data_IF_619500568645
#
_entry.id   IF_619500568645
#
_cell.length_a   1.000
_cell.length_b   1.000
_cell.length_c   1.000
_cell.angle_alpha   90.00
_cell.angle_beta   90.00
_cell.angle_gamma   90.00
#
_symmetry.space_group_name_H-M   'P 1'
#
loop_
_entity.id
_entity.type
_entity.pdbx_description
1 polymer ?
#
# COMPACT_ATOMS: atom_id res chain seq x y z
N UNK A 1 -3.55 -37.82 14.45
CA UNK A 1 -3.27 -36.75 13.24
C UNK A 1 -3.87 -36.52 12.15
N UNK A 2 -4.83 -35.80 11.66
CA UNK A 2 -6.29 -35.69 10.99
C UNK A 2 -5.69 -34.84 9.77
N UNK A 3 -5.30 -35.09 8.96
CA UNK A 3 -5.15 -34.32 7.71
C UNK A 3 -6.76 -33.45 6.98
N UNK A 4 -7.46 -32.47 7.89
CA UNK A 4 -8.32 -32.12 7.46
C UNK A 4 -8.32 -31.23 6.73
N UNK A 5 -8.43 -31.16 5.35
CA UNK A 5 -7.56 -29.76 4.37
C UNK A 5 -9.39 -29.29 4.29
N UNK A 6 -9.21 -28.30 5.03
CA UNK A 6 -10.15 -27.36 4.92
C UNK A 6 -11.00 -26.91 3.18
N UNK A 7 -11.49 -27.92 2.88
CA UNK A 7 -12.10 -27.46 1.46
C UNK A 7 -13.31 -26.27 1.31
N UNK A 8 -13.50 -25.02 1.42
CA UNK A 8 -14.59 -23.93 1.54
C UNK A 8 -15.35 -23.95 0.15
N UNK A 9 -16.40 -24.44 -0.09
CA UNK A 9 -17.10 -24.29 -1.72
C UNK A 9 -17.84 -22.51 -1.44
N UNK A 10 -17.34 -22.10 -2.44
CA UNK A 10 -18.16 -20.94 -3.07
C UNK A 10 -19.43 -20.96 -3.31
N UNK A 11 -19.89 -21.86 -3.19
CA UNK A 11 -21.87 -22.05 -3.35
C UNK A 11 -22.06 -23.24 -2.98
N UNK A 12 -21.86 -23.44 -1.55
CA UNK A 12 -22.80 -24.58 -1.23
C UNK A 12 -24.19 -25.18 -1.48
N UNK A 13 -24.90 -24.10 -1.82
CA UNK A 13 -26.19 -24.73 -2.19
C UNK A 13 -26.13 -25.49 -3.47
N UNK A 14 -25.33 -25.29 -4.55
CA UNK A 14 -25.06 -25.95 -5.63
C UNK A 14 -24.64 -27.58 -5.47
N UNK A 15 -24.28 -27.96 -3.91
CA UNK A 15 -23.93 -29.44 -3.72
C UNK A 15 -25.35 -30.35 -3.43
N UNK A 16 -26.46 -29.34 -3.26
CA UNK A 16 -28.18 -30.03 -3.46
C UNK A 16 -28.05 -30.56 -4.88
N UNK A 17 -28.18 -30.24 -5.49
CA UNK A 17 -28.05 -30.65 -7.21
C UNK A 17 -27.38 -32.15 -7.49
N UNK A 18 -26.44 -32.52 -6.22
CA UNK A 18 -25.90 -33.90 -6.42
C UNK A 18 -27.17 -34.82 -5.69
N UNK A 19 -28.28 -34.51 -5.32
CA UNK A 19 -29.47 -35.76 -5.31
C UNK A 19 -30.07 -35.43 -6.76
N UNK A 20 -29.80 -35.32 -7.51
CA UNK A 20 -30.23 -35.46 -8.96
C UNK A 20 -29.94 -36.81 -9.60
N UNK A 21 -28.89 -37.42 -8.69
CA UNK A 21 -27.59 -38.68 -9.21
C UNK A 21 -29.28 -39.51 -8.63
N UNK A 22 -30.03 -39.63 -7.94
CA UNK A 22 -30.58 -40.77 -7.46
C UNK A 22 -31.38 -41.36 -8.86
N UNK A 23 -32.36 -39.53 -9.07
CA UNK A 23 -33.30 -40.21 -10.56
C UNK A 23 -32.96 -40.57 -11.89
N UNK A 24 -31.40 -39.86 -11.95
CA UNK A 24 -30.83 -39.99 -13.14
C UNK A 24 -30.47 -41.91 -13.07
N UNK A 25 -29.69 -42.00 -12.36
CA UNK A 25 -29.50 -43.35 -11.54
C UNK A 25 -30.37 -44.49 -12.20
N UNK A 26 -31.86 -44.35 -11.48
CA UNK A 26 -33.31 -45.02 -11.89
C UNK A 26 -33.63 -45.14 -13.01
N UNK A 27 -33.51 -44.03 -14.04
CA UNK A 27 -33.39 -43.47 -15.05
C UNK A 27 -33.12 -44.47 -16.47
N UNK A 28 -31.61 -44.40 -16.05
CA UNK A 28 -30.01 -44.80 -16.43
C UNK A 28 -30.63 -46.56 -16.32
N UNK A 29 -30.90 -46.89 -15.02
CA UNK A 29 -31.41 -48.56 -14.84
C UNK A 29 -32.07 -48.99 -15.84
N UNK A 30 -33.76 -48.02 -15.97
CA UNK A 30 -34.75 -48.75 -16.71
C UNK A 30 -34.91 -48.48 -18.03
N UNK A 31 -33.88 -47.94 -18.59
CA UNK A 31 -33.89 -48.03 -20.12
C UNK A 31 -33.18 -48.77 -20.81
N UNK A 32 -33.74 -50.47 -19.94
CA UNK A 32 -32.85 -51.43 -20.82
C UNK A 32 -33.49 -51.84 -21.70
N UNK A 33 -33.22 -51.84 -23.14
CA UNK A 33 -34.33 -52.02 -24.01
C UNK A 33 -34.72 -53.55 -24.30
N UNK A 34 -36.26 -53.10 -24.23
CA UNK A 34 -36.55 -54.06 -23.99
C UNK A 34 -37.05 -54.99 -25.57
N UNK A 35 -36.25 -56.27 -25.67
CA UNK A 35 -36.66 -56.71 -26.67
C UNK A 35 -37.45 -58.15 -26.68
N UNK A 36 -39.05 -57.69 -27.42
CA UNK A 36 -40.03 -59.14 -27.79
C UNK A 36 -39.24 -60.61 -28.35
N UNK A 37 -39.40 -61.29 -27.76
CA UNK A 37 -39.52 -62.66 -27.43
C UNK A 37 -40.60 -63.53 -27.73
N UNK A 38 -40.47 -64.19 -28.75
CA UNK A 38 -41.91 -65.06 -29.02
C UNK A 38 -41.83 -66.38 -28.69
N UNK A 39 -40.88 -66.84 -27.90
CA UNK A 39 -40.88 -68.12 -27.22
C UNK A 39 -39.60 -67.49 -26.07
N UNK A 40 -39.73 -68.23 -24.99
CA UNK A 40 -38.37 -68.08 -23.93
C UNK A 40 -37.44 -69.83 -24.00
N UNK A 41 -38.07 -70.84 -24.71
CA UNK A 41 -37.39 -71.48 -25.18
C UNK A 41 -36.20 -71.79 -25.91
N UNK A 42 -36.32 -70.64 -26.75
CA UNK A 42 -35.00 -70.39 -27.77
C UNK A 42 -33.65 -69.71 -27.14
N UNK A 43 -33.82 -69.01 -25.90
CA UNK A 43 -33.16 -68.00 -25.12
C UNK A 43 -32.17 -69.33 -24.43
N UNK A 44 -30.84 -69.77 -24.39
CA UNK A 44 -29.71 -70.36 -24.27
C UNK A 44 -29.76 -70.09 -22.40
N UNK A 45 -30.14 -71.45 -22.15
CA UNK A 45 -29.73 -71.33 -20.69
C UNK A 45 -27.85 -71.97 -19.76
N UNK A 46 -27.95 -70.18 -20.16
CA UNK A 46 -25.97 -69.50 -20.02
C UNK A 46 -26.09 -69.25 -18.44
N UNK A 47 -25.36 -69.52 -17.71
CA UNK A 47 -24.93 -69.39 -16.42
C UNK A 47 -24.79 -67.32 -16.67
N UNK A 48 -24.59 -66.63 -15.35
CA UNK A 48 -24.33 -64.93 -15.08
C UNK A 48 -23.06 -64.97 -16.08
N UNK A 49 -22.95 -63.80 -17.03
CA UNK A 49 -21.70 -63.85 -17.53
C UNK A 49 -21.04 -62.49 -17.11
N UNK A 50 -19.69 -62.55 -16.87
CA UNK A 50 -19.24 -61.15 -16.00
C UNK A 50 -19.33 -59.91 -16.31
N UNK A 51 -20.06 -59.92 -17.89
CA UNK A 51 -21.18 -58.70 -18.67
C UNK A 51 -22.44 -58.71 -17.71
N UNK A 52 -22.76 -59.52 -17.21
CA UNK A 52 -24.62 -58.95 -16.51
C UNK A 52 -23.43 -58.64 -15.26
N UNK A 53 -22.65 -59.17 -14.49
CA UNK A 53 -22.04 -58.70 -13.06
C UNK A 53 -21.82 -57.30 -12.89
N UNK A 54 -21.16 -56.55 -14.24
CA UNK A 54 -20.85 -55.20 -14.90
C UNK A 54 -22.36 -54.61 -14.96
N UNK A 55 -23.26 -55.36 -15.43
CA UNK A 55 -24.02 -54.19 -16.19
C UNK A 55 -24.59 -53.24 -15.32
N UNK A 56 -24.75 -52.89 -14.26
CA UNK A 56 -24.49 -51.80 -13.03
C UNK A 56 -23.75 -50.97 -12.91
N UNK A 57 -22.24 -50.57 -13.88
CA UNK A 57 -21.73 -49.89 -14.02
C UNK A 57 -21.70 -49.34 -14.76
N UNK A 58 -22.52 -48.82 -15.88
CA UNK A 58 -22.98 -47.58 -16.84
C UNK A 58 -23.65 -46.58 -16.15
N UNK A 59 -24.85 -47.43 -15.34
CA UNK A 59 -25.90 -46.60 -15.08
C UNK A 59 -24.90 -45.63 -13.64
N UNK A 60 -24.28 -46.23 -13.09
CA UNK A 60 -23.19 -45.91 -11.84
C UNK A 60 -22.36 -44.85 -11.86
N UNK A 61 -21.70 -45.00 -13.37
CA UNK A 61 -20.70 -43.68 -14.35
C UNK A 61 -21.80 -42.66 -14.27
N UNK A 62 -22.79 -42.71 -14.90
CA UNK A 62 -23.45 -41.71 -14.97
C UNK A 62 -24.01 -40.72 -14.23
N UNK A 63 -24.70 -41.53 -13.14
CA UNK A 63 -24.67 -40.63 -11.57
C UNK A 63 -23.53 -40.33 -10.88
N UNK A 64 -22.29 -41.19 -11.21
CA UNK A 64 -21.51 -40.58 -10.60
C UNK A 64 -20.37 -39.12 -11.32
N UNK A 65 -21.29 -39.35 -11.98
CA UNK A 65 -20.74 -37.72 -13.47
C UNK A 65 -21.62 -36.48 -12.91
N UNK A 66 -22.79 -36.81 -12.48
CA UNK A 66 -23.41 -35.85 -12.07
C UNK A 66 -23.06 -35.64 -11.06
N UNK A 67 -22.83 -35.60 -9.88
CA UNK A 67 -22.60 -35.59 -8.41
C UNK A 67 -20.82 -35.21 -8.63
N UNK A 68 -20.20 -35.42 -9.77
CA UNK A 68 -18.59 -34.76 -9.88
C UNK A 68 -18.94 -33.55 -10.59
N UNK A 69 -20.10 -33.47 -11.26
CA UNK A 69 -20.55 -31.94 -11.79
C UNK A 69 -21.09 -30.90 -10.50
N UNK A 70 -21.96 -31.74 -10.01
CA UNK A 70 -22.45 -30.82 -8.62
C UNK A 70 -21.20 -30.26 -7.58
N UNK A 71 -19.93 -31.10 -7.29
CA UNK A 71 -18.54 -30.90 -6.54
C UNK A 71 -18.60 -29.75 -7.36
N UNK A 72 -18.16 -29.90 -8.81
CA UNK A 72 -17.20 -28.79 -10.16
C UNK A 72 -17.83 -27.32 -10.02
N UNK A 73 -19.13 -27.58 -9.47
CA UNK A 73 -20.36 -26.37 -9.63
C UNK A 73 -20.69 -25.33 -8.55
N UNK A 74 -19.92 -26.54 -7.56
CA UNK A 74 -19.68 -25.50 -6.15
C UNK A 74 -18.71 -25.09 -5.65
N UNK A 75 -17.79 -25.23 -6.68
CA UNK A 75 -16.68 -24.53 -6.77
C UNK A 75 -15.43 -24.92 -5.36
N UNK A 76 -14.95 -25.94 -5.16
CA UNK A 76 -14.09 -26.46 -4.03
C UNK A 76 -12.91 -25.07 -4.34
N UNK A 77 -12.35 -24.54 -3.03
CA UNK A 77 -11.34 -23.17 -3.21
C UNK A 77 -10.76 -24.43 -1.85
N UNK A 78 -9.20 -24.32 -1.78
CA UNK A 78 -8.00 -24.80 -1.05
C UNK A 78 -8.36 -23.31 -0.05
N UNK A 79 -8.75 -23.37 0.86
CA UNK A 79 -8.57 -21.93 1.51
C UNK A 79 -6.77 -22.01 1.95
N UNK A 80 -6.63 -21.27 1.25
CA UNK A 80 -5.25 -20.47 1.76
C UNK A 80 -4.96 -19.66 2.66
N UNK A 81 -4.42 -20.48 3.30
CA UNK A 81 -4.70 -20.57 4.92
C UNK A 81 -3.21 -19.79 5.32
N UNK A 82 -2.51 -19.03 4.26
CA UNK A 82 -1.78 -17.94 4.42
C UNK A 82 -3.02 -17.10 5.32
N UNK A 83 -2.54 -17.21 6.43
CA UNK A 83 -3.52 -16.05 7.64
C UNK A 83 -2.23 -15.19 6.96
N UNK A 84 -3.38 -13.79 5.83
CA UNK A 84 -3.16 -12.45 6.71
C UNK A 84 -3.41 -12.39 7.40
N UNK A 85 -2.17 -12.31 8.55
CA UNK A 85 -2.05 -11.87 10.01
C UNK A 85 -2.04 -10.00 9.31
N UNK A 86 -3.19 -9.75 8.88
CA UNK A 86 -3.42 -8.27 8.47
C UNK A 86 -2.51 -8.07 9.83
N UNK A 87 -1.04 -7.53 9.70
CA UNK A 87 -0.41 -6.62 10.34
C UNK A 87 -0.96 -4.88 9.77
N UNK A 88 -1.95 -4.81 10.75
CA UNK A 88 -2.52 -3.61 10.45
C UNK A 88 -1.31 -2.83 10.55
N UNK A 89 -0.78 -2.50 9.30
CA UNK A 89 0.13 -1.55 8.86
C UNK A 89 -0.35 0.30 9.13
N UNK A 90 0.23 1.30 9.37
CA UNK A 90 0.50 2.67 10.09
C UNK A 90 -0.12 2.86 8.26
N UNK A 91 -0.88 3.98 8.56
CA UNK A 91 -0.95 5.25 7.58
C UNK A 91 -0.43 6.52 7.34
N UNK A 92 0.73 6.78 6.55
CA UNK A 92 1.58 7.40 7.10
C UNK A 92 1.77 8.60 5.52
N UNK A 93 1.85 9.46 6.06
CA UNK A 93 1.86 11.10 4.91
C UNK A 93 2.93 11.54 4.72
N UNK A 94 3.76 11.84 4.14
CA UNK A 94 5.06 12.18 3.64
C UNK A 94 4.60 13.70 3.34
N UNK A 95 4.91 15.02 4.06
CA UNK A 95 4.69 16.06 3.72
C UNK A 95 6.17 16.87 3.39
N UNK A 96 6.31 17.02 2.35
CA UNK A 96 7.50 17.29 1.63
C UNK A 96 7.80 18.76 1.18
N UNK A 97 8.56 19.53 1.60
CA UNK A 97 9.18 20.63 1.42
C UNK A 97 9.36 20.55 -0.19
N UNK A 98 8.59 21.31 -0.92
CA UNK A 98 9.85 21.34 -2.51
C UNK A 98 9.70 23.26 -3.04
N UNK A 99 9.86 24.24 -2.06
CA UNK A 99 10.11 25.41 -2.03
C UNK A 99 11.52 25.36 -2.48
N UNK A 100 12.26 26.77 -3.07
CA UNK A 100 13.41 27.13 -3.51
C UNK A 100 14.71 26.83 -2.28
N UNK A 101 14.16 26.89 -1.23
CA UNK A 101 15.07 26.38 0.23
C UNK A 101 15.65 25.00 -0.34
N UNK A 102 15.14 24.49 -0.36
CA UNK A 102 15.36 22.97 -0.42
C UNK A 102 16.03 22.64 -1.68
N UNK A 103 16.62 23.70 -2.19
CA UNK A 103 18.09 23.59 -3.17
C UNK A 103 19.28 23.28 -2.91
N UNK A 104 19.20 24.04 -1.77
CA UNK A 104 20.71 23.92 -0.40
C UNK A 104 21.10 23.27 -0.80
N UNK A 105 22.42 23.12 -0.78
CA UNK A 105 23.70 21.80 -0.75
C UNK A 105 24.47 21.50 0.57
N UNK A 106 23.68 21.44 1.36
CA UNK A 106 24.45 21.68 3.18
C UNK A 106 24.25 20.29 3.62
N UNK A 107 23.16 19.30 3.33
CA UNK A 107 23.35 18.34 3.39
C UNK A 107 23.98 17.67 2.24
N UNK A 108 24.59 17.94 1.10
CA UNK A 108 25.85 17.36 0.71
C UNK A 108 26.96 16.75 1.35
N UNK A 109 27.13 15.24 0.82
CA UNK A 109 28.97 14.30 1.63
C UNK A 109 29.79 15.03 0.66
N UNK A 110 31.15 14.58 1.22
CA UNK A 110 32.44 14.94 0.71
C UNK A 110 32.75 14.52 -0.71
N UNK A 111 32.23 13.56 -1.46
CA UNK A 111 32.16 12.77 -2.49
C UNK A 111 31.12 13.62 -3.38
N UNK A 112 29.70 13.89 -2.64
CA UNK A 112 29.13 13.88 -4.01
C UNK A 112 28.26 15.08 -3.53
N UNK A 113 27.44 16.39 -4.49
CA UNK A 113 26.89 17.12 -3.98
C UNK A 113 25.52 16.90 -4.22
N UNK A 114 24.70 17.25 -3.19
CA UNK A 114 23.69 16.82 -3.54
C UNK A 114 22.38 17.78 -2.94
N UNK A 115 21.08 17.99 -3.52
CA UNK A 115 20.37 19.19 -2.54
C UNK A 115 19.60 18.51 -1.06
N UNK A 116 18.81 19.37 -0.82
CA UNK A 116 18.58 19.09 0.16
C UNK A 116 17.58 17.77 0.25
N UNK A 117 16.13 18.21 -1.29
CA UNK A 117 15.37 17.31 -2.16
C UNK A 117 16.18 16.38 -2.18
N UNK A 118 17.04 16.08 -2.63
CA UNK A 118 18.36 15.11 -2.78
C UNK A 118 17.94 13.59 -1.75
N UNK A 119 19.03 14.51 -1.00
CA UNK A 119 18.90 13.62 0.22
C UNK A 119 17.43 13.04 1.08
N UNK A 120 16.35 13.91 0.97
CA UNK A 120 15.21 13.20 1.01
C UNK A 120 14.68 12.45 0.61
N UNK A 121 14.55 12.78 -1.22
CA UNK A 121 14.61 11.41 -1.80
C UNK A 121 15.12 10.02 -1.58
N UNK A 122 16.60 10.05 -1.07
CA UNK A 122 17.20 9.07 -1.25
C UNK A 122 16.59 8.48 0.54
N UNK A 123 16.85 8.93 1.29
CA UNK A 123 16.26 8.62 1.99
C UNK A 123 14.72 7.70 2.21
N UNK A 124 14.10 8.65 2.05
CA UNK A 124 12.87 8.18 1.99
C UNK A 124 12.74 6.49 1.12
N UNK A 125 13.75 6.57 -0.27
CA UNK A 125 13.16 5.25 -0.38
C UNK A 125 13.98 3.90 -0.03
N UNK A 126 15.45 4.18 0.89
CA UNK A 126 15.73 3.82 2.12
C UNK A 126 14.53 3.46 2.79
N UNK A 127 13.80 4.20 3.33
CA UNK A 127 12.95 3.98 4.85
C UNK A 127 11.93 3.31 3.71
N UNK A 128 11.23 3.43 3.21
CA UNK A 128 10.26 2.50 2.07
C UNK A 128 10.81 1.19 1.63
N UNK A 129 11.88 1.13 1.21
CA UNK A 129 12.50 -0.17 0.45
C UNK A 129 12.85 -0.96 1.73
N UNK A 130 13.33 -0.32 2.79
CA UNK A 130 14.29 -0.72 3.74
C UNK A 130 15.89 -0.63 2.71
N UNK A 131 16.95 -0.63 3.91
CA UNK A 131 18.34 -0.18 3.40
C UNK A 131 18.96 0.64 4.55
N UNK A 132 20.24 0.91 4.29
CA UNK A 132 21.04 1.24 5.13
C UNK A 132 20.48 0.90 6.94
N UNK A 133 19.93 0.04 6.88
CA UNK A 133 19.91 -0.54 8.44
C UNK A 133 18.64 -0.03 8.99
N UNK A 134 17.39 0.28 8.35
CA UNK A 134 16.26 0.38 7.75
C UNK A 134 15.66 -0.79 7.20
N UNK A 135 14.24 -1.18 8.05
CA UNK A 135 13.47 -2.90 8.14
C UNK A 135 13.19 -2.53 6.57
N UNK A 136 12.31 -1.76 6.50
CA UNK A 136 11.18 -1.20 5.28
C UNK A 136 10.05 -1.32 5.54
N UNK A 137 9.09 -0.87 4.57
CA UNK A 137 7.32 -0.88 5.29
C UNK A 137 6.67 -2.02 4.83
N UNK A 138 6.78 -2.97 4.22
CA UNK A 138 6.35 -3.52 3.41
C UNK A 138 4.55 -3.47 3.15
N UNK A 139 3.96 -3.51 4.84
CA UNK A 139 2.54 -3.70 5.30
C UNK A 139 1.87 -2.18 5.30
N UNK A 140 2.71 -0.87 5.25
CA UNK A 140 2.51 0.18 5.61
C UNK A 140 1.80 1.39 4.48
N UNK A 141 0.67 1.75 5.06
CA UNK A 141 0.14 2.97 3.48
C UNK A 141 0.80 4.06 3.82
N UNK A 142 1.79 4.21 2.55
CA UNK A 142 2.06 5.29 2.36
C UNK A 142 1.94 5.98 1.31
N UNK A 143 1.62 7.75 1.60
CA UNK A 143 1.57 8.48 0.66
C UNK A 143 2.47 9.87 0.74
N UNK A 144 2.00 10.75 -0.63
CA UNK A 144 2.94 11.83 -0.30
C UNK A 144 2.08 13.21 -0.90
N UNK A 145 2.46 13.96 -0.08
CA UNK A 145 2.25 15.72 -0.15
C UNK A 145 3.85 16.48 -0.67
N UNK A 146 3.30 17.19 -1.19
CA UNK A 146 4.32 18.01 -1.62
C UNK A 146 4.18 19.74 -1.50
N UNK A 147 4.94 20.68 -1.15
CA UNK A 147 4.39 21.83 -0.86
C UNK A 147 5.04 22.82 -0.97
N UNK A 148 5.19 23.84 -1.83
CA UNK A 148 5.57 24.85 -1.86
C UNK A 148 4.65 26.47 -1.55
N UNK A 149 4.58 27.18 -2.34
CA UNK A 149 3.59 28.38 -2.39
C UNK A 149 1.98 27.55 -2.15
N UNK A 150 1.41 26.33 -2.53
CA UNK A 150 0.19 25.54 -2.36
C UNK A 150 0.96 24.09 -2.02
N UNK A 151 -0.35 23.58 -1.56
CA UNK A 151 -0.04 22.15 -1.69
C UNK A 151 -0.98 21.25 -2.68
N UNK A 152 -0.23 19.90 -2.60
CA UNK A 152 -0.28 18.90 -3.44
C UNK A 152 -0.26 17.81 -3.10
N UNK A 153 -1.20 16.89 -3.54
CA UNK A 153 -1.22 15.36 -3.27
C UNK A 153 -0.51 14.42 -4.48
N UNK A 154 0.92 14.31 -4.79
CA UNK A 154 2.10 13.65 -5.36
C UNK A 154 1.89 12.08 -5.52
N UNK A 155 1.46 11.35 -4.19
CA UNK A 155 1.00 10.12 -3.93
C UNK A 155 -0.52 10.06 -3.09
N UNK A 156 -1.60 9.35 -2.96
CA UNK A 156 -2.37 8.97 -2.41
C UNK A 156 -1.53 8.18 -1.71
N UNK A 157 -2.27 7.54 -0.64
CA UNK A 157 -2.10 6.45 0.18
C UNK A 157 -1.97 5.17 -0.09
N UNK A 158 -0.90 4.27 -0.79
CA UNK A 158 -1.30 3.30 -0.75
C UNK A 158 0.20 1.93 -0.77
N UNK A 159 -0.13 0.77 -1.15
CA UNK A 159 0.44 0.13 -0.41
C UNK A 159 1.48 -0.76 -1.85
N UNK A 160 1.43 0.14 -2.91
CA UNK A 160 2.55 0.10 -4.06
C UNK A 160 3.33 1.27 -3.92
N UNK A 161 4.39 0.43 -3.16
CA UNK A 161 5.87 1.60 -3.19
C UNK A 161 6.52 1.93 -3.93
N UNK A 162 6.50 0.59 -5.05
CA UNK A 162 6.93 0.86 -6.58
C UNK A 162 6.63 2.93 -7.18
N UNK A 163 5.12 2.85 -7.37
CA UNK A 163 4.55 3.29 -7.65
C UNK A 163 5.18 5.12 -6.93
N UNK A 164 4.52 4.61 -5.32
CA UNK A 164 5.19 5.69 -4.89
C UNK A 164 6.52 6.62 -4.90
N UNK A 165 7.34 5.40 -4.70
CA UNK A 165 9.13 5.92 -4.79
C UNK A 165 9.35 6.07 -6.39
N UNK A 166 8.12 5.66 -7.38
CA UNK A 166 8.68 6.44 -9.12
C UNK A 166 8.00 8.16 -8.58
N UNK A 167 7.01 8.65 -7.90
CA UNK A 167 6.33 9.86 -7.39
C UNK A 167 7.50 10.53 -6.87
N UNK A 168 8.17 9.92 -6.02
CA UNK A 168 9.01 10.45 -5.05
C UNK A 168 10.28 11.00 -5.81
N UNK A 169 10.35 9.97 -6.68
CA UNK A 169 11.40 10.55 -7.72
C UNK A 169 11.10 11.50 -9.13
N UNK A 170 10.03 11.49 -9.15
CA UNK A 170 9.89 12.86 -9.84
C UNK A 170 9.65 14.25 -8.96
N UNK A 171 9.54 14.46 -7.78
CA UNK A 171 9.58 16.16 -7.36
C UNK A 171 10.25 16.58 -7.56
N UNK A 172 9.86 17.76 -8.22
CA UNK A 172 10.58 18.85 -8.24
C UNK A 172 11.06 20.09 -7.46
N UNK A 173 11.25 20.53 -7.62
CA UNK A 173 11.24 22.32 -6.85
C UNK A 173 10.54 23.30 -7.48
N UNK A 174 9.81 24.27 -6.79
CA UNK A 174 9.61 25.22 -7.30
C UNK A 174 10.29 26.33 -7.79
N UNK A 175 10.35 26.31 -9.56
CA UNK A 175 11.10 26.57 -10.03
C UNK A 175 10.67 28.53 -10.40
N UNK A 176 9.25 28.79 -10.43
CA UNK A 176 8.61 29.86 -10.57
C UNK A 176 8.15 30.76 -9.09
N UNK A 177 8.65 31.95 -9.48
CA UNK A 177 7.89 33.05 -8.31
C UNK A 177 6.83 32.89 -7.60
N UNK A 178 5.74 32.50 -8.48
CA UNK A 178 4.67 32.65 -7.91
C UNK A 178 4.18 31.83 -7.04
N UNK A 179 5.19 30.17 -7.87
CA UNK A 179 4.74 28.62 -7.17
C UNK A 179 5.74 28.64 -6.10
N UNK A 180 6.34 29.51 -5.89
CA UNK A 180 7.42 29.51 -4.43
C UNK A 180 7.10 30.13 -3.24
N UNK A 181 7.40 29.85 -2.22
CA UNK A 181 7.13 29.60 -0.56
C UNK A 181 6.67 28.76 0.11
N UNK A 182 6.46 28.68 1.43
CA UNK A 182 6.66 27.69 2.11
C UNK A 182 5.22 27.40 2.76
N UNK A 183 4.64 27.13 2.72
CA UNK A 183 2.95 26.97 2.87
C UNK A 183 2.54 25.79 3.91
N UNK A 184 3.36 25.30 4.81
CA UNK A 184 3.48 24.56 5.76
C UNK A 184 2.29 23.89 6.42
N UNK A 185 1.08 24.98 7.15
CA UNK A 185 -0.38 24.73 7.18
C UNK A 185 -0.92 24.23 6.50
N UNK A 186 -0.73 24.41 5.15
CA UNK A 186 -1.73 23.68 3.96
C UNK A 186 -1.72 22.36 3.40
N UNK A 187 0.45 22.03 3.47
CA UNK A 187 0.67 20.96 2.97
C UNK A 187 0.40 19.69 4.09
N UNK A 188 0.66 20.32 5.58
CA UNK A 188 -0.17 19.51 6.59
C UNK A 188 -1.24 19.33 6.81
N UNK A 189 -2.19 20.39 6.80
CA UNK A 189 -3.83 20.04 6.53
C UNK A 189 -4.38 19.42 5.08
N UNK A 190 -3.60 19.00 3.92
CA UNK A 190 -4.27 18.22 2.99
C UNK A 190 -3.41 16.74 3.46
N UNK A 191 -2.23 16.71 4.08
CA UNK A 191 -2.29 14.98 4.58
C UNK A 191 -2.71 14.80 5.56
N UNK A 192 -3.29 15.53 6.54
CA UNK A 192 -4.34 15.12 7.16
C UNK A 192 -5.65 14.98 6.79
N UNK A 193 -5.99 15.56 5.98
CA UNK A 193 -7.26 15.22 5.00
C UNK A 193 -7.28 13.65 4.25
N UNK A 194 -6.36 13.68 3.46
CA UNK A 194 -6.37 12.14 3.35
C UNK A 194 -5.47 11.16 4.46
N UNK A 195 -5.28 11.29 5.16
CA UNK A 195 -5.32 10.67 6.55
C UNK A 195 -6.37 10.10 7.34
N UNK A 196 -7.75 11.20 7.46
CA UNK A 196 -9.15 11.08 7.82
C UNK A 196 -9.82 9.76 7.16
N UNK A 197 -9.25 9.88 5.84
CA UNK A 197 -9.83 9.25 4.88
C UNK A 197 -9.59 7.40 5.08
N UNK A 198 -7.82 7.53 5.56
CA UNK A 198 -7.69 5.94 6.17
C UNK A 198 -8.55 5.57 6.99
N UNK A 199 -8.80 4.26 7.17
CA UNK A 199 -9.66 2.75 8.04
C UNK A 199 -8.44 2.42 8.91
N UNK A 200 -7.37 2.80 8.59
CA UNK A 200 -5.79 2.45 9.49
C UNK A 200 -6.16 2.82 10.95
N UNK A 201 -5.73 1.83 11.96
CA UNK A 201 -5.58 2.31 13.36
C UNK A 201 -4.96 3.55 13.48
N UNK A 202 -3.75 3.80 13.41
CA UNK A 202 -2.35 4.33 13.65
C UNK A 202 -2.42 5.40 12.83
N UNK A 203 -2.46 6.80 12.55
CA UNK A 203 -2.18 7.88 11.13
C UNK A 203 -0.81 8.53 11.74
N UNK A 204 0.03 8.88 10.91
CA UNK A 204 0.91 9.68 11.02
C UNK A 204 1.22 10.50 9.74
N UNK A 205 1.84 11.86 10.42
CA UNK A 205 2.25 12.54 9.45
C UNK A 205 3.94 12.76 9.76
N UNK A 206 4.24 12.98 8.53
CA UNK A 206 5.96 13.45 8.78
C UNK A 206 6.14 14.44 7.94
N UNK A 207 6.77 15.75 8.50
CA UNK A 207 6.84 17.35 7.96
C UNK A 207 8.46 17.10 7.82
N UNK A 208 8.30 17.03 6.48
CA UNK A 208 9.84 17.96 6.52
C UNK A 208 9.84 18.91 5.35
N UNK A 209 10.41 20.42 6.29
CA UNK A 209 10.66 21.58 5.94
C UNK A 209 11.86 21.79 6.45
N UNK A 210 12.92 23.00 5.71
CA UNK A 210 14.27 23.76 6.08
C UNK A 210 13.51 25.49 5.48
N UNK A 211 12.10 25.58 5.69
CA UNK A 211 11.83 27.19 6.01
C UNK A 211 10.92 27.57 7.15
N UNK A 212 10.64 29.17 6.62
CA UNK A 212 9.30 29.51 7.55
C UNK A 212 8.11 29.68 6.91
N UNK A 213 6.74 29.26 7.40
CA UNK A 213 5.90 29.39 7.15
C UNK A 213 5.58 31.09 6.67
N UNK A 214 5.48 31.05 5.58
CA UNK A 214 5.43 32.35 4.60
C UNK A 214 3.79 32.41 3.89
N UNK A 215 3.19 31.28 3.16
CA UNK A 215 2.02 31.04 2.50
C UNK A 215 1.10 30.72 3.62
N UNK A 216 0.00 30.20 2.40
CA UNK A 216 -1.41 29.48 2.52
C UNK A 216 -1.98 29.89 3.54
N UNK A 217 -3.51 29.43 3.15
CA UNK A 217 -4.51 29.79 3.93
C UNK A 217 -4.69 29.14 5.33
N UNK A 218 -4.19 27.87 5.28
CA UNK A 218 -4.02 27.08 6.86
C UNK A 218 -3.36 27.51 7.58
N UNK A 219 -3.25 28.09 8.97
CA UNK A 219 -1.57 28.62 9.58
C UNK A 219 -1.34 27.12 10.22
N UNK A 220 -0.12 26.76 10.63
CA UNK A 220 0.48 25.71 11.24
C UNK A 220 -0.04 25.20 12.30
N UNK A 221 -0.65 25.89 13.52
CA UNK A 221 -0.96 25.87 14.83
C UNK A 221 -2.62 25.26 14.15
N UNK A 222 -3.45 25.65 13.43
CA UNK A 222 -4.73 24.97 12.98
C UNK A 222 -4.28 23.41 11.90
N UNK A 223 -3.49 23.36 11.43
CA UNK A 223 -3.45 22.07 11.13
C UNK A 223 -3.06 21.04 11.95
N UNK A 224 -2.20 21.31 12.95
CA UNK A 224 -2.16 21.22 14.40
C UNK A 224 -3.25 20.52 14.97
N UNK A 225 -4.03 21.79 15.35
CA UNK A 225 -5.33 21.09 16.02
C UNK A 225 -6.17 20.34 15.15
N UNK A 226 -6.14 20.19 14.06
CA UNK A 226 -6.95 19.10 13.11
C UNK A 226 -6.00 17.78 13.59
N UNK A 227 -4.64 17.86 13.59
CA UNK A 227 -4.00 16.66 13.67
C UNK A 227 -4.15 15.81 14.94
N UNK A 228 -4.41 16.79 15.92
CA UNK A 228 -4.83 16.53 17.79
C UNK A 228 -6.18 15.63 17.27
N UNK A 229 -7.27 16.60 16.90
CA UNK A 229 -8.65 16.09 16.67
C UNK A 229 -8.82 14.71 15.78
N UNK A 230 -8.01 13.96 14.90
CA UNK A 230 -8.29 13.34 14.53
C UNK A 230 -7.36 11.86 14.80
N UNK A 231 -7.19 12.02 15.23
CA UNK A 231 -5.71 11.44 16.47
C UNK A 231 -4.22 11.04 15.99
N UNK A 232 -4.36 11.83 14.56
CA UNK A 232 -2.92 11.55 13.84
C UNK A 232 -1.76 12.65 14.56
N UNK A 233 -0.50 11.63 15.07
CA UNK A 233 0.69 12.23 15.05
C UNK A 233 1.73 12.80 13.85
N UNK A 234 2.17 13.72 14.45
CA UNK A 234 2.83 14.51 13.52
C UNK A 234 4.11 14.68 13.55
N UNK A 235 5.32 14.22 13.24
CA UNK A 235 6.60 14.30 13.54
C UNK A 235 7.85 15.10 12.86
N UNK A 236 7.44 16.46 12.79
CA UNK A 236 8.48 17.26 12.05
C UNK A 236 9.53 17.29 12.45
N UNK A 237 10.79 17.37 11.25
CA UNK A 237 11.88 17.33 10.69
C UNK A 237 12.37 18.75 9.88
N UNK A 238 13.35 19.46 10.63
CA UNK A 238 13.95 20.53 10.04
C UNK A 238 15.56 20.58 9.56
N UNK A 239 15.26 20.58 7.85
CA UNK A 239 16.45 19.78 7.00
C UNK A 239 17.29 21.36 7.22
N UNK A 240 18.27 20.96 6.95
CA UNK A 240 19.76 21.52 7.04
C UNK A 240 20.40 22.55 8.58
N UNK A 241 21.07 23.63 7.68
CA UNK A 241 21.73 24.18 8.92
C UNK A 241 20.97 25.65 8.80
N UNK A 242 20.81 26.42 10.20
CA UNK A 242 20.88 28.07 10.20
C UNK A 242 21.89 28.46 9.90
N UNK A 243 21.47 29.86 9.10
CA UNK A 243 22.73 30.57 8.59
C UNK A 243 22.95 30.67 7.17
N UNK A 244 24.09 30.70 6.75
CA UNK A 244 24.07 31.20 5.64
C UNK A 244 24.67 29.23 4.33
N UNK A 245 23.27 28.93 3.77
CA UNK A 245 24.22 27.69 3.00
C UNK A 245 23.91 28.14 1.89
N UNK A 246 25.04 27.11 1.06
CA UNK A 246 25.78 26.94 -0.42
C UNK A 246 24.24 26.90 -1.50
N UNK A 247 23.94 27.89 -1.60
CA UNK A 247 22.62 27.56 -2.97
C UNK A 247 23.53 28.03 -4.49
N UNK A 248 22.93 26.92 -5.24
CA UNK A 248 23.42 26.93 -6.72
C UNK A 248 22.56 28.28 -7.54
N UNK A 249 22.87 28.89 -8.14
CA UNK A 249 22.43 29.98 -8.39
C UNK A 249 22.51 29.89 -10.09
N UNK A 250 21.67 30.15 -11.23
CA UNK A 250 22.01 30.64 -12.81
C UNK A 250 21.73 31.68 -12.94
N UNK A 251 22.89 32.29 -13.51
CA UNK A 251 22.89 33.88 -14.38
C UNK A 251 22.26 33.56 -15.36
N UNK A 252 21.36 34.92 -16.05
CA UNK A 252 20.91 34.75 -17.44
C UNK A 252 21.73 34.59 -18.35
N UNK A 253 22.98 34.25 -18.35
CA UNK A 253 23.96 33.72 -19.67
C UNK A 253 23.90 32.11 -19.32
N UNK A 254 23.33 31.25 -18.26
CA UNK A 254 23.16 30.50 -17.83
C UNK A 254 24.63 29.68 -17.54
N UNK A 255 25.57 30.49 -16.70
CA UNK A 255 26.55 30.10 -15.77
C UNK A 255 26.08 29.52 -14.68
N UNK A 256 26.58 28.94 -13.99
CA UNK A 256 25.83 28.46 -12.70
C UNK A 256 27.06 28.92 -11.46
N UNK A 257 26.72 29.30 -10.28
CA UNK A 257 27.72 29.78 -9.04
C UNK A 257 27.29 29.42 -7.95
N UNK A 258 27.81 29.16 -7.23
CA UNK A 258 27.54 28.78 -5.76
C UNK A 258 27.11 30.54 -5.47
N UNK A 259 26.29 30.88 -4.59
CA UNK A 259 26.10 31.59 -3.48
C UNK A 259 25.60 31.14 -1.94
N UNK A 260 26.09 31.60 -1.53
CA UNK A 260 25.51 31.66 -0.04
C UNK A 260 24.81 32.57 0.63
N UNK A 261 23.10 31.76 0.62
CA UNK A 261 22.02 32.37 1.12
C UNK A 261 21.63 32.45 2.49
N UNK A 262 21.24 33.27 3.46
CA UNK A 262 20.78 33.22 3.94
C UNK A 262 19.72 32.27 4.15
N UNK A 263 19.31 31.02 5.38
CA UNK A 263 18.48 29.85 5.62
C UNK A 263 17.98 29.95 7.13
N UNK A 264 16.75 30.17 7.64
CA UNK A 264 16.05 30.04 8.91
C UNK A 264 15.17 28.82 9.12
N UNK A 265 15.04 28.28 9.81
CA UNK A 265 14.29 27.28 10.60
C UNK A 265 13.34 27.70 11.33
N UNK A 266 12.08 27.65 11.57
CA UNK A 266 11.37 28.17 12.82
C UNK A 266 10.89 26.94 13.66
N UNK A 267 12.37 26.15 14.40
CA UNK A 267 12.58 25.19 15.21
C UNK A 267 11.04 25.22 16.45
N UNK A 268 10.90 26.71 16.80
CA UNK A 268 9.93 26.68 17.50
C UNK A 268 8.59 26.22 17.33
N UNK A 269 8.00 26.65 16.16
CA UNK A 269 6.89 26.18 15.32
C UNK A 269 6.63 25.03 14.76
N UNK A 270 7.56 24.20 14.72
CA UNK A 270 7.93 22.69 14.54
C UNK A 270 7.90 22.21 15.74
N UNK A 271 8.36 22.55 16.78
CA UNK A 271 8.04 21.78 18.11
C UNK A 271 6.99 21.83 18.57
N UNK A 272 6.18 22.82 18.51
CA UNK A 272 4.92 23.59 19.14
C UNK A 272 3.60 22.35 18.24
N UNK A 273 4.34 22.23 16.64
CA UNK A 273 3.02 20.92 16.33
C UNK A 273 2.91 19.47 16.69
N UNK A 274 4.64 19.38 16.60
CA UNK A 274 5.16 17.70 17.06
C UNK A 274 4.49 17.75 18.78
N UNK A 275 4.74 18.79 19.45
CA UNK A 275 4.37 18.53 20.94
C UNK A 275 2.68 17.89 20.86
N UNK A 276 2.06 19.22 19.94
CA UNK A 276 0.41 19.35 20.38
C UNK A 276 -0.07 17.90 19.51
N UNK A 277 0.74 17.32 19.12
CA UNK A 277 0.07 15.87 18.56
C UNK A 277 0.82 14.96 19.52
N UNK A 278 1.68 14.63 19.97
CA UNK A 278 2.28 13.93 20.74
C UNK A 278 3.04 12.90 19.74
N UNK A 279 3.80 14.13 18.53
CA UNK A 279 4.82 13.62 17.57
C UNK A 279 6.05 13.94 18.72
N UNK A 280 7.13 14.26 17.55
CA UNK A 280 8.76 15.00 17.93
C UNK A 280 9.02 15.59 17.05
N UNK A 281 10.05 16.77 17.01
CA UNK A 281 10.51 17.38 16.31
C UNK A 281 11.96 16.55 16.02
N UNK A 282 12.64 17.09 15.62
CA UNK A 282 14.05 16.40 14.74
C UNK A 282 15.03 17.33 13.91
N UNK A 283 15.94 17.56 14.23
CA UNK A 283 16.67 18.36 13.67
C UNK A 283 17.92 17.47 13.15
N UNK A 284 18.08 18.03 11.41
CA UNK A 284 18.89 17.09 11.01
C UNK A 284 19.76 18.22 9.42
N UNK A 285 21.09 17.65 10.04
CA UNK A 285 22.22 19.02 9.81
C UNK A 285 23.04 17.66 8.69
N UNK A 286 22.75 16.97 8.29
CA UNK A 286 23.09 15.91 7.68
C UNK A 286 22.65 14.69 7.35
N UNK A 287 23.09 13.73 6.04
CA UNK A 287 22.42 12.52 5.32
C UNK A 287 21.94 11.60 6.65
N UNK A 288 22.93 11.32 7.18
CA UNK A 288 22.85 10.01 8.58
C UNK A 288 21.72 10.69 9.56
N UNK A 289 21.65 11.86 10.21
CA UNK A 289 20.52 12.63 10.55
C UNK A 289 19.36 12.32 10.56
N UNK A 290 19.21 12.08 9.23
CA UNK A 290 17.68 11.89 8.61
C UNK A 290 17.51 10.39 8.51
N UNK A 291 18.44 9.73 8.49
CA UNK A 291 18.33 7.84 8.70
C UNK A 291 17.62 7.53 10.04
N UNK A 292 18.23 8.23 10.93
CA UNK A 292 18.33 8.16 12.50
C UNK A 292 16.96 8.30 12.96
N UNK A 293 16.30 9.83 12.20
CA UNK A 293 14.76 9.96 12.66
C UNK A 293 14.14 9.10 12.04
N UNK A 294 14.10 8.47 10.95
CA UNK A 294 12.93 7.14 10.26
C UNK A 294 13.32 6.14 10.83
N UNK A 295 14.29 5.92 11.90
CA UNK A 295 14.65 4.86 12.57
C UNK A 295 13.44 4.32 13.88
N UNK A 296 13.79 6.08 14.45
CA UNK A 296 12.97 6.46 15.94
C UNK A 296 11.48 6.44 15.84
N UNK A 297 10.97 6.97 14.43
CA UNK A 297 9.41 6.55 14.08
C UNK A 297 9.38 5.16 13.66
N UNK A 298 9.50 4.10 14.03
CA UNK A 298 9.47 2.56 14.09
C UNK A 298 9.03 2.68 15.48
#
# INVERSE_FOLDING_TARGET
MTLALPVEFRQPILLLSAFLAIPVYLWARSDGGRVLFSSFRLLPQGGTTWRMRLAFLPPLLVALSVVALAVALAGPRAADRQTRVKKQGIALMMVIDVSGSMQALDLSDKDRERTRLDAVKEVLADFVKGGRGLPGRPDDLIGIVSFAGYADTRCPLTLDHENLLLAASQLQLATKAEEDGTAIGDGLGLALERLRESTAKSKVAILLTDGVNNRGDTSPQQAAELAATIGAKVFTVGAGTNGMAPVRVSDPFGRSFLQRMPVEIDEKMLQAIADKTGGRYYRVTDAEALERVYREID
#
